data_IF_405984488203
#
_entry.id   IF_405984488203
#
_cell.length_a   1.000
_cell.length_b   1.000
_cell.length_c   1.000
_cell.angle_alpha   90.00
_cell.angle_beta   90.00
_cell.angle_gamma   90.00
#
_symmetry.space_group_name_H-M   'P 1'
#
loop_
_entity.id
_entity.type
_entity.pdbx_description
1 polymer ?
#
# COMPACT_ATOMS: atom_id res chain seq x y z
N UNK A 1 24.24 -45.92 29.79
CA UNK A 1 24.34 -45.45 28.33
C UNK A 1 22.83 -45.05 27.64
N UNK A 2 22.57 -43.56 27.28
CA UNK A 2 21.32 -43.04 26.58
C UNK A 2 20.48 -42.77 27.49
N UNK A 3 20.29 -41.56 27.74
CA UNK A 3 18.91 -41.08 28.31
C UNK A 3 18.80 -39.49 28.41
N UNK A 4 19.69 -38.48 27.88
CA UNK A 4 20.25 -36.94 27.96
C UNK A 4 19.75 -36.17 26.32
N UNK A 5 20.21 -37.35 25.62
CA UNK A 5 20.50 -37.33 24.16
C UNK A 5 18.53 -37.11 23.30
N UNK A 6 17.73 -38.00 23.90
CA UNK A 6 16.71 -38.53 23.35
C UNK A 6 15.66 -36.70 23.55
N UNK A 7 16.02 -35.99 24.67
CA UNK A 7 15.06 -35.06 24.82
C UNK A 7 15.25 -33.60 24.38
N UNK A 8 16.79 -33.25 24.00
CA UNK A 8 17.33 -32.29 23.01
C UNK A 8 16.66 -32.90 21.95
N UNK A 9 16.61 -34.01 20.43
CA UNK A 9 16.01 -34.29 19.48
C UNK A 9 14.56 -33.96 19.17
N UNK A 10 13.66 -34.26 20.65
CA UNK A 10 12.80 -33.69 20.81
C UNK A 10 12.08 -32.79 20.21
N UNK A 11 12.97 -31.68 21.03
CA UNK A 11 12.55 -30.07 21.20
C UNK A 11 12.58 -29.76 19.85
N UNK A 12 14.29 -29.92 18.76
CA UNK A 12 14.93 -29.56 17.56
C UNK A 12 13.52 -29.73 16.79
N UNK A 13 12.66 -31.41 16.83
CA UNK A 13 11.91 -31.94 15.83
C UNK A 13 10.82 -31.30 16.21
N UNK A 14 10.39 -30.32 17.24
CA UNK A 14 9.17 -29.55 17.88
C UNK A 14 9.25 -28.27 16.69
N UNK A 15 10.42 -27.48 16.89
CA UNK A 15 11.01 -26.46 16.41
C UNK A 15 10.75 -26.76 14.80
N UNK A 16 11.36 -27.56 14.10
CA UNK A 16 11.31 -27.64 12.63
C UNK A 16 9.91 -27.78 12.21
N UNK A 17 8.95 -28.43 12.89
CA UNK A 17 7.34 -28.59 12.84
C UNK A 17 7.22 -27.23 12.09
N UNK A 18 7.08 -26.37 13.59
CA UNK A 18 6.95 -24.96 13.43
C UNK A 18 7.56 -24.31 11.92
N UNK A 19 8.47 -24.11 12.17
CA UNK A 19 9.43 -23.75 10.80
C UNK A 19 8.56 -24.37 9.50
N UNK A 20 8.84 -25.52 9.42
CA UNK A 20 7.87 -25.71 7.88
C UNK A 20 6.45 -25.24 7.94
N UNK A 21 5.81 -25.35 8.84
CA UNK A 21 4.15 -24.54 8.70
C UNK A 21 4.68 -23.82 8.26
N UNK A 22 4.92 -22.46 9.25
CA UNK A 22 4.91 -21.05 8.41
C UNK A 22 5.70 -21.18 7.13
N UNK A 23 6.80 -21.70 6.59
CA UNK A 23 7.10 -21.80 5.17
C UNK A 23 6.29 -22.31 4.02
N UNK A 24 5.26 -23.41 4.84
CA UNK A 24 4.22 -23.65 4.09
C UNK A 24 2.80 -22.80 3.63
N UNK A 25 2.60 -21.81 4.70
CA UNK A 25 1.94 -20.85 4.53
C UNK A 25 2.33 -19.51 3.96
N UNK A 26 3.60 -19.49 3.50
CA UNK A 26 4.27 -18.28 3.04
C UNK A 26 3.75 -17.84 1.36
N UNK A 27 3.27 -19.38 0.88
CA UNK A 27 2.63 -19.64 -0.68
C UNK A 27 1.49 -18.95 -0.70
N UNK A 28 0.79 -18.31 0.61
CA UNK A 28 -0.47 -17.72 0.40
C UNK A 28 -0.52 -16.54 1.07
N UNK A 29 0.88 -16.30 1.33
CA UNK A 29 1.12 -14.59 1.93
C UNK A 29 1.36 -13.70 0.47
N UNK A 30 0.07 -13.71 -0.24
CA UNK A 30 -0.46 -12.74 -1.22
C UNK A 30 -0.60 -11.66 -0.37
N UNK A 31 0.02 -11.15 0.48
CA UNK A 31 0.28 -9.43 0.83
C UNK A 31 -0.49 -8.52 -0.64
N UNK A 32 -1.45 -8.78 -0.45
CA UNK A 32 -2.40 -7.96 -1.56
C UNK A 32 -1.62 -6.10 -1.46
N UNK A 33 -0.35 -6.13 -1.87
CA UNK A 33 0.17 -5.25 -2.09
C UNK A 33 -0.66 -4.39 -3.47
N UNK A 34 -1.13 -3.97 -3.04
CA UNK A 34 -2.13 -2.75 -4.58
C UNK A 34 -1.36 -1.88 -4.50
N UNK A 35 -0.36 -1.91 -5.46
CA UNK A 35 0.48 -0.86 -6.16
C UNK A 35 -0.55 -0.47 -7.30
N UNK A 36 -0.60 0.90 -7.16
CA UNK A 36 -1.50 1.15 -7.89
C UNK A 36 -0.43 2.50 -9.29
N UNK A 37 -0.78 1.93 -10.51
CA UNK A 37 -0.62 2.81 -12.02
C UNK A 37 -1.13 4.27 -11.75
N UNK A 38 -0.35 5.16 -11.11
CA UNK A 38 -0.31 6.31 -10.58
C UNK A 38 -0.70 7.51 -11.75
N UNK A 39 0.38 7.09 -12.49
CA UNK A 39 -0.25 7.60 -14.01
C UNK A 39 -1.32 7.43 -14.88
N UNK A 40 -1.28 6.45 -14.72
CA UNK A 40 -2.89 5.95 -15.31
C UNK A 40 -4.12 6.34 -14.34
N UNK A 41 -3.90 6.43 -13.15
CA UNK A 41 -5.34 7.05 -12.19
C UNK A 41 -5.21 8.57 -12.65
N UNK A 42 -3.88 8.88 -12.78
CA UNK A 42 -4.15 10.48 -12.62
C UNK A 42 -4.48 10.88 -14.21
N UNK A 43 -4.05 9.99 -14.89
CA UNK A 43 -4.80 10.37 -16.67
C UNK A 43 -6.28 10.11 -16.80
N UNK A 44 -7.01 9.43 -16.09
CA UNK A 44 -8.46 8.94 -15.38
C UNK A 44 -8.94 10.10 -14.99
N UNK A 45 -8.50 10.76 -13.83
CA UNK A 45 -9.41 11.57 -12.99
C UNK A 45 -8.78 13.03 -13.35
N UNK A 46 -7.76 13.64 -13.86
CA UNK A 46 -7.34 14.73 -14.01
C UNK A 46 -6.87 15.54 -15.35
N UNK A 47 -6.70 14.02 -16.35
CA UNK A 47 -5.81 13.95 -17.51
C UNK A 47 -4.35 14.38 -17.11
N UNK A 48 -3.98 13.91 -16.36
CA UNK A 48 -2.47 13.74 -15.74
C UNK A 48 -2.49 15.61 -15.40
N UNK A 49 -3.03 16.42 -15.10
CA UNK A 49 -3.13 17.78 -14.70
C UNK A 49 -2.98 17.78 -12.93
N UNK A 50 -1.99 17.91 -12.33
CA UNK A 50 -1.27 17.75 -11.19
C UNK A 50 -1.91 19.01 -9.94
N UNK A 51 -1.87 20.16 -10.89
CA UNK A 51 -2.17 21.38 -9.90
C UNK A 51 -3.18 21.85 -10.69
N UNK A 52 -4.64 21.19 -10.56
CA UNK A 52 -6.01 21.92 -10.91
C UNK A 52 -6.00 22.46 -9.07
N UNK A 53 -6.32 23.47 -9.32
CA UNK A 53 -7.05 23.96 -7.81
C UNK A 53 -8.92 23.85 -8.00
N UNK A 54 -9.91 23.30 -7.68
CA UNK A 54 -10.95 22.58 -7.29
C UNK A 54 -11.61 22.23 -6.29
N UNK A 55 -12.86 21.97 -6.14
CA UNK A 55 -13.55 21.14 -5.16
C UNK A 55 -12.85 19.88 -4.48
N UNK A 56 -11.86 19.23 -5.73
CA UNK A 56 -11.06 18.07 -6.01
C UNK A 56 -9.69 18.29 -6.22
N UNK A 57 -8.97 18.02 -5.58
CA UNK A 57 -7.68 19.12 -5.52
C UNK A 57 -6.53 17.97 -6.17
N UNK A 58 -5.74 18.75 -7.12
CA UNK A 58 -4.60 18.29 -7.60
C UNK A 58 -4.80 16.79 -8.67
N UNK A 59 -3.95 16.11 -9.04
CA UNK A 59 -3.53 14.87 -10.42
C UNK A 59 -4.47 13.55 -10.02
N UNK A 60 -4.65 13.21 -8.56
CA UNK A 60 -5.41 12.17 -8.21
C UNK A 60 -6.39 13.02 -7.34
N UNK A 61 -6.87 14.38 -7.73
CA UNK A 61 -8.33 14.28 -7.18
C UNK A 61 -9.05 14.62 -5.34
N UNK A 62 -8.08 14.67 -5.01
CA UNK A 62 -8.06 14.55 -3.56
C UNK A 62 -9.57 15.50 -3.20
N UNK A 63 -10.37 14.97 -2.45
CA UNK A 63 -10.99 15.54 -1.30
C UNK A 63 -10.04 16.53 0.46
N UNK A 64 -10.62 17.62 0.32
CA UNK A 64 -8.68 18.17 1.17
C UNK A 64 -9.09 17.82 2.49
N UNK A 65 -10.67 17.36 3.43
CA UNK A 65 -10.18 16.54 4.57
C UNK A 65 -9.25 14.94 4.47
N UNK A 66 -9.33 14.48 3.27
CA UNK A 66 -8.60 13.54 2.70
C UNK A 66 -7.13 14.01 3.10
N UNK A 67 -7.10 14.84 2.01
CA UNK A 67 -5.48 15.34 2.08
C UNK A 67 -4.84 15.44 3.45
N UNK A 68 -6.05 16.21 4.08
CA UNK A 68 -5.38 16.44 5.20
C UNK A 68 -4.98 15.52 6.35
N UNK A 69 -6.18 14.68 6.43
CA UNK A 69 -6.07 13.58 7.08
C UNK A 69 -4.99 12.47 6.65
N UNK A 70 -4.72 12.41 5.90
CA UNK A 70 -3.37 11.29 5.56
C UNK A 70 -1.87 12.08 5.54
N UNK A 71 -1.91 13.48 6.09
CA UNK A 71 -1.02 14.40 6.26
C UNK A 71 -0.44 14.77 5.17
N UNK A 72 -1.30 15.05 4.16
CA UNK A 72 -0.48 16.13 2.89
C UNK A 72 -0.23 17.68 3.54
N UNK A 73 -0.52 17.54 4.66
CA UNK A 73 -0.36 19.02 5.28
C UNK A 73 1.61 18.98 5.47
N UNK A 74 2.41 17.92 5.55
CA UNK A 74 3.74 17.98 5.66
C UNK A 74 4.03 18.53 4.47
N UNK A 75 3.42 17.99 3.17
CA UNK A 75 3.94 19.07 2.15
C UNK A 75 3.29 20.21 1.30
N UNK A 76 2.05 20.66 1.78
CA UNK A 76 1.32 21.50 1.35
C UNK A 76 0.01 21.72 2.05
N UNK A 77 -0.62 22.92 2.12
CA UNK A 77 -1.76 22.91 2.64
C UNK A 77 -3.25 22.59 1.62
N UNK A 78 -2.69 22.63 0.35
CA UNK A 78 -3.70 21.79 -0.52
C UNK A 78 -2.90 20.83 -1.32
N UNK A 79 -3.92 19.98 -2.53
CA UNK A 79 -3.02 18.72 -3.03
C UNK A 79 -2.42 19.79 -4.14
N UNK A 80 -3.20 20.63 -4.61
CA UNK A 80 -2.77 21.51 -6.11
C UNK A 80 -1.41 21.87 -6.12
N UNK A 81 -1.02 22.64 -4.74
CA UNK A 81 0.44 23.42 -4.27
C UNK A 81 1.21 22.43 -4.23
N UNK A 82 1.28 20.99 -3.90
CA UNK A 82 2.11 19.71 -4.11
C UNK A 82 2.58 19.11 -5.74
N UNK A 83 3.56 18.80 -4.78
CA UNK A 83 4.69 18.19 -6.31
C UNK A 83 3.65 16.99 -6.30
N UNK A 84 3.28 16.23 -8.23
CA UNK A 84 3.38 15.10 -8.30
C UNK A 84 3.53 13.96 -7.14
N UNK A 85 4.97 14.26 -6.72
CA UNK A 85 6.17 12.63 -5.83
C UNK A 85 5.06 13.17 -4.98
N UNK A 86 5.02 14.34 -4.17
CA UNK A 86 4.01 14.42 -3.23
C UNK A 86 2.61 13.84 -2.91
N UNK A 87 2.02 14.20 -3.94
CA UNK A 87 0.59 14.20 -4.37
C UNK A 87 0.64 12.22 -4.31
N UNK A 88 1.18 11.60 -5.07
CA UNK A 88 1.44 10.16 -4.54
C UNK A 88 1.67 9.52 -3.92
N UNK A 89 2.92 10.07 -2.75
CA UNK A 89 2.79 10.07 -1.10
C UNK A 89 2.05 9.83 -0.66
N UNK A 90 1.20 10.95 -0.36
CA UNK A 90 -0.30 10.62 0.11
C UNK A 90 -1.60 9.60 -0.27
N UNK A 91 -1.44 9.36 -1.62
CA UNK A 91 -2.42 8.42 -2.54
C UNK A 91 -1.68 7.16 -1.92
N UNK A 92 -0.57 6.98 -1.79
CA UNK A 92 0.16 5.43 -0.65
C UNK A 92 -0.76 5.59 0.20
N UNK A 93 -0.38 6.73 0.97
CA UNK A 93 -1.23 6.25 2.28
C UNK A 93 -2.53 5.80 2.53
N UNK A 94 -3.31 6.76 1.63
CA UNK A 94 -4.81 6.65 1.46
C UNK A 94 -5.15 5.18 0.97
N UNK A 95 -4.18 4.77 0.04
CA UNK A 95 -4.38 3.09 -0.41
C UNK A 95 -4.25 1.82 0.29
N UNK A 96 -3.39 2.62 1.16
CA UNK A 96 -2.82 1.69 2.27
C UNK A 96 -4.25 1.42 2.94
N UNK A 97 -4.83 2.34 3.66
CA UNK A 97 -5.59 2.23 4.56
C UNK A 97 -7.40 1.78 4.01
N UNK A 98 -7.52 2.88 2.89
CA UNK A 98 -8.98 2.65 2.30
C UNK A 98 -8.95 1.77 1.19
N UNK A 99 -7.79 1.02 0.67
CA UNK A 99 -8.04 0.07 -0.63
C UNK A 99 -8.20 0.66 -1.90
N UNK A 100 -8.41 0.35 -3.29
CA UNK A 100 -8.72 0.47 -4.25
C UNK A 100 -10.09 1.33 -4.20
N UNK A 101 -10.80 1.38 -3.38
CA UNK A 101 -12.10 1.90 -3.17
C UNK A 101 -12.06 3.49 -3.18
N UNK A 102 -11.11 4.03 -2.89
CA UNK A 102 -10.38 5.82 -2.84
C UNK A 102 -10.68 5.88 -4.05
N UNK A 103 -10.17 5.34 -5.34
CA UNK A 103 -10.55 5.63 -6.76
C UNK A 103 -11.64 4.94 -7.53
N UNK A 104 -12.86 4.63 -7.34
CA UNK A 104 -13.75 3.48 -7.64
C UNK A 104 -13.58 3.49 -9.05
N UNK A 105 -13.30 4.35 -9.62
CA UNK A 105 -14.16 4.00 -11.28
C UNK A 105 -12.30 4.00 -11.81
N UNK A 106 -11.56 4.67 -11.47
CA UNK A 106 -10.40 5.00 -11.98
C UNK A 106 -8.78 4.37 -11.43
N UNK A 107 -9.45 3.38 -10.55
CA UNK A 107 -8.30 2.84 -9.59
C UNK A 107 -7.76 1.71 -10.68
N UNK A 108 -5.92 1.84 -10.83
CA UNK A 108 -4.96 0.89 -11.78
C UNK A 108 -4.42 0.33 -11.24
N UNK A 109 -4.48 -1.14 -11.13
CA UNK A 109 -3.32 -1.98 -10.10
C UNK A 109 -2.32 -2.09 -11.25
N UNK A 110 -0.83 -1.58 -10.54
CA UNK A 110 0.41 -1.83 -11.32
C UNK A 110 -0.05 -3.13 -11.67
N UNK A 111 0.22 -3.82 -13.28
CA UNK A 111 0.44 -4.75 -13.97
C UNK A 111 1.79 -5.80 -13.19
N UNK A 112 1.78 -6.54 -12.44
CA UNK A 112 3.17 -6.91 -12.25
C UNK A 112 3.29 -8.41 -14.02
N UNK A 113 3.44 -8.10 -14.11
CA UNK A 113 4.10 -9.18 -15.67
C UNK A 113 4.51 -10.64 -15.26
#
# INVERSE_FOLDING_TARGET
MIDELQEVVQERAASREIEQAVASWSDTGHLITYGADWAAVAMCESSARWHIDSRFDGGLRFDPATWLGFGGAEFARYAHEATKKQQITIAERVLAIQGPRAWPNCFRPLSTL
#
